data_IF_945171512395
#
_entry.id   IF_945171512395
#
_cell.length_a   1.000
_cell.length_b   1.000
_cell.length_c   1.000
_cell.angle_alpha   90.00
_cell.angle_beta   90.00
_cell.angle_gamma   90.00
#
_symmetry.space_group_name_H-M   'P 1'
#
loop_
_entity.id
_entity.type
_entity.pdbx_description
1 polymer ?
#
# COMPACT_ATOMS: atom_id res chain seq x y z
N UNK A 1 53.30 -26.48 -44.62
CA UNK A 1 52.64 -25.48 -44.12
C UNK A 1 51.19 -25.97 -43.87
N UNK A 2 50.27 -25.84 -43.10
CA UNK A 2 50.67 -25.81 -41.63
C UNK A 2 49.34 -25.08 -40.95
N UNK A 3 48.64 -25.68 -39.28
CA UNK A 3 47.94 -25.26 -38.85
C UNK A 3 46.89 -25.39 -38.96
N UNK A 4 46.07 -26.47 -38.31
CA UNK A 4 45.70 -26.55 -36.68
C UNK A 4 44.07 -25.81 -36.34
N UNK A 5 43.41 -26.09 -35.47
CA UNK A 5 42.64 -25.33 -34.62
C UNK A 5 40.99 -25.49 -35.34
N UNK A 6 40.12 -26.09 -34.50
CA UNK A 6 39.69 -26.32 -33.20
C UNK A 6 38.32 -26.83 -32.75
N UNK A 7 37.77 -27.55 -31.78
CA UNK A 7 36.51 -27.90 -31.52
C UNK A 7 35.55 -26.95 -30.95
N UNK A 8 34.41 -26.93 -30.39
CA UNK A 8 33.27 -26.06 -29.82
C UNK A 8 32.09 -25.75 -30.86
N UNK A 9 31.36 -25.83 -30.93
CA UNK A 9 29.73 -25.88 -29.60
C UNK A 9 28.99 -25.04 -29.89
N UNK A 10 28.01 -25.14 -29.99
CA UNK A 10 26.90 -24.30 -29.92
C UNK A 10 25.60 -25.19 -29.11
N UNK A 11 25.88 -24.46 -27.50
CA UNK A 11 25.14 -25.04 -26.59
C UNK A 11 24.20 -23.72 -26.58
N UNK A 12 23.08 -23.77 -26.02
CA UNK A 12 22.34 -22.78 -24.99
C UNK A 12 22.14 -21.34 -25.03
N UNK A 13 21.02 -21.36 -26.39
CA UNK A 13 19.90 -19.86 -26.65
C UNK A 13 18.73 -19.89 -26.00
N UNK A 14 18.02 -20.17 -25.18
CA UNK A 14 16.46 -19.98 -24.30
C UNK A 14 17.07 -20.26 -22.36
N UNK A 15 17.91 -19.05 -22.15
CA UNK A 15 17.60 -18.76 -20.80
C UNK A 15 18.15 -17.53 -20.19
N UNK A 16 18.02 -16.04 -20.65
CA UNK A 16 17.97 -14.66 -20.54
C UNK A 16 16.85 -14.10 -20.02
N UNK A 17 15.63 -14.33 -20.23
CA UNK A 17 14.27 -13.38 -20.60
C UNK A 17 13.29 -13.28 -19.24
N UNK A 18 13.92 -14.58 -17.97
CA UNK A 18 13.12 -14.78 -16.74
C UNK A 18 13.89 -14.09 -15.44
N UNK A 19 15.00 -13.38 -15.55
CA UNK A 19 15.77 -12.42 -14.72
C UNK A 19 15.31 -10.90 -14.80
N UNK A 20 15.08 -10.57 -15.96
CA UNK A 20 14.36 -9.14 -15.84
C UNK A 20 13.38 -8.76 -15.18
N UNK A 21 12.19 -9.72 -15.46
CA UNK A 21 10.80 -9.87 -14.79
C UNK A 21 10.86 -9.84 -12.88
N UNK A 22 12.30 -10.61 -12.49
CA UNK A 22 12.50 -10.36 -11.16
C UNK A 22 13.20 -9.33 -10.55
N UNK A 23 14.22 -8.82 -11.71
CA UNK A 23 14.40 -7.66 -11.22
C UNK A 23 13.94 -6.43 -11.57
N UNK A 24 12.78 -6.52 -12.51
CA UNK A 24 11.66 -5.09 -12.85
C UNK A 24 10.39 -5.41 -11.58
N UNK A 25 10.50 -6.13 -10.77
CA UNK A 25 9.61 -6.29 -9.79
C UNK A 25 10.58 -5.86 -8.63
N UNK A 26 11.80 -6.48 -8.29
CA UNK A 26 12.75 -5.80 -6.95
C UNK A 26 12.69 -4.39 -7.17
N UNK A 27 12.91 -3.76 -8.47
CA UNK A 27 13.12 -2.02 -8.35
C UNK A 27 11.59 -1.62 -7.94
N UNK A 28 10.07 -2.02 -8.80
CA UNK A 28 8.99 -1.51 -8.30
C UNK A 28 8.61 -1.50 -6.81
N UNK A 29 8.93 -2.74 -6.34
CA UNK A 29 8.54 -3.44 -4.86
C UNK A 29 9.28 -2.27 -3.80
N UNK A 30 10.58 -1.71 -4.31
CA UNK A 30 11.26 -0.71 -3.38
C UNK A 30 10.79 0.50 -3.60
N UNK A 31 10.23 0.56 -4.96
CA UNK A 31 9.91 2.27 -4.93
C UNK A 31 8.08 1.88 -4.33
N UNK A 32 7.50 1.33 -4.45
CA UNK A 32 6.53 1.02 -3.60
C UNK A 32 6.49 1.10 -2.26
N UNK A 33 7.27 0.30 -1.42
CA UNK A 33 7.81 0.29 -0.30
C UNK A 33 8.73 1.79 0.54
N UNK A 34 9.11 2.58 -0.14
CA UNK A 34 9.70 3.86 0.32
C UNK A 34 8.64 4.89 -0.53
N UNK A 35 7.08 4.78 -1.01
CA UNK A 35 6.44 5.64 -1.28
C UNK A 35 5.44 5.54 0.06
N UNK A 36 5.12 4.02 0.49
CA UNK A 36 4.47 3.82 1.61
C UNK A 36 5.03 4.01 3.39
N UNK A 37 6.39 3.81 3.53
CA UNK A 37 6.88 4.06 4.17
C UNK A 37 7.29 5.71 4.97
N UNK A 38 7.17 6.51 3.38
CA UNK A 38 7.16 7.89 3.75
C UNK A 38 7.03 8.41 4.20
N UNK A 39 5.49 8.42 4.48
CA UNK A 39 4.35 9.08 4.78
C UNK A 39 3.53 8.24 5.83
N UNK A 40 2.69 8.82 6.69
CA UNK A 40 1.80 8.26 6.96
C UNK A 40 0.24 8.32 6.37
N UNK A 41 -0.78 7.68 6.59
CA UNK A 41 -1.63 7.74 5.10
C UNK A 41 -2.81 7.60 6.01
N UNK A 42 -4.00 8.89 5.72
CA UNK A 42 -4.94 9.60 6.46
C UNK A 42 -6.41 9.51 5.30
N UNK A 43 -7.11 8.63 5.63
CA UNK A 43 -8.69 8.48 5.10
C UNK A 43 -9.62 9.43 5.66
N UNK A 44 -10.54 10.48 5.30
CA UNK A 44 -10.97 11.06 5.78
C UNK A 44 -12.59 10.88 5.09
N UNK A 45 -13.67 10.87 5.51
CA UNK A 45 -14.81 10.70 4.84
C UNK A 45 -15.81 11.18 5.69
N UNK A 46 -16.62 12.16 5.25
CA UNK A 46 -17.68 13.10 6.08
C UNK A 46 -19.18 12.92 5.66
N UNK A 47 -20.07 12.41 6.61
CA UNK A 47 -21.35 11.85 6.26
C UNK A 47 -22.33 13.17 6.76
N UNK A 48 -22.53 13.72 5.51
CA UNK A 48 -23.60 14.73 5.15
C UNK A 48 -25.07 14.91 6.03
N UNK A 49 -25.68 13.07 5.91
CA UNK A 49 -26.90 13.27 6.27
C UNK A 49 -26.84 12.87 7.82
N UNK A 50 -25.83 12.33 8.04
CA UNK A 50 -25.57 12.02 9.37
C UNK A 50 -24.78 13.03 10.84
N UNK A 51 -24.36 13.88 10.05
CA UNK A 51 -23.00 14.85 10.49
C UNK A 51 -22.19 14.23 11.58
N UNK A 52 -21.70 12.59 10.71
CA UNK A 52 -20.58 12.35 11.37
C UNK A 52 -19.73 11.49 10.22
N UNK A 53 -18.22 12.43 11.02
CA UNK A 53 -16.90 12.30 10.70
C UNK A 53 -16.20 11.12 11.07
N UNK A 54 -15.53 10.31 9.79
CA UNK A 54 -15.01 9.30 9.92
C UNK A 54 -13.30 9.60 9.18
N UNK A 55 -12.56 9.24 10.59
CA UNK A 55 -10.82 9.20 10.36
C UNK A 55 -10.24 7.90 10.30
N UNK A 56 -8.77 7.74 9.14
CA UNK A 56 -8.80 6.57 9.38
C UNK A 56 -7.04 6.94 9.20
N UNK A 57 -6.11 6.40 10.09
CA UNK A 57 -4.74 6.63 9.57
C UNK A 57 -3.87 5.22 9.60
N UNK A 58 -3.52 5.13 8.36
CA UNK A 58 -2.73 3.69 8.68
C UNK A 58 -1.15 4.01 8.49
N UNK A 59 -0.32 3.66 8.81
CA UNK A 59 1.23 3.89 9.19
C UNK A 59 1.95 2.23 8.98
N UNK A 60 2.63 2.81 7.72
CA UNK A 60 3.22 1.28 7.36
C UNK A 60 4.84 1.78 8.04
N UNK A 61 5.16 0.97 8.92
CA UNK A 61 6.65 0.36 9.40
C UNK A 61 7.10 -0.80 8.86
N UNK A 62 8.77 -0.33 8.62
CA UNK A 62 9.78 -1.38 8.27
C UNK A 62 10.22 -2.42 8.73
N UNK A 63 9.94 -2.54 9.66
CA UNK A 63 9.04 -4.37 9.96
C UNK A 63 8.69 -5.26 9.50
N UNK A 64 7.75 -4.37 8.62
CA UNK A 64 6.73 -5.48 7.99
C UNK A 64 4.86 -5.19 8.77
N UNK A 65 5.03 -4.36 9.53
CA UNK A 65 4.01 -3.86 10.40
C UNK A 65 2.97 -2.98 9.74
N UNK A 66 1.75 -2.43 9.96
CA UNK A 66 1.03 -1.66 9.81
C UNK A 66 -0.18 -1.36 10.61
N UNK A 67 -0.53 -0.17 11.39
CA UNK A 67 -0.92 0.12 12.13
C UNK A 67 -2.00 1.21 11.77
N UNK A 68 -3.08 0.25 11.71
CA UNK A 68 -4.66 1.50 11.47
C UNK A 68 -5.40 1.80 12.49
N UNK A 69 -5.62 3.03 12.86
CA UNK A 69 -6.01 4.08 13.67
C UNK A 69 -7.36 4.76 13.32
N UNK A 70 -8.21 4.33 13.52
CA UNK A 70 -9.86 5.11 13.01
C UNK A 70 -10.19 5.24 14.53
N UNK A 71 -10.98 6.51 13.89
CA UNK A 71 -11.62 7.76 15.00
C UNK A 71 -13.09 7.88 14.12
N UNK A 72 -14.13 7.90 14.82
CA UNK A 72 -15.02 8.51 14.38
C UNK A 72 -15.83 9.64 15.39
N UNK A 73 -15.97 10.92 14.94
CA UNK A 73 -16.88 11.32 15.39
C UNK A 73 -18.35 12.32 15.26
N UNK A 74 -19.42 11.98 15.80
CA UNK A 74 -20.52 12.09 15.59
C UNK A 74 -20.99 13.13 16.31
N UNK A 75 -21.92 14.36 15.75
CA UNK A 75 -22.49 15.71 16.16
C UNK A 75 -24.08 15.28 15.64
N UNK A 76 -24.77 14.81 16.61
CA UNK A 76 -26.38 15.03 16.67
C UNK A 76 -26.90 15.90 16.89
N UNK A 77 -27.15 17.10 16.58
CA UNK A 77 -28.08 18.48 17.24
C UNK A 77 -29.16 17.72 17.19
N UNK A 78 -30.21 17.43 17.87
CA UNK A 78 -31.44 17.29 17.99
C UNK A 78 -32.30 18.36 18.80
N UNK A 79 -33.36 18.61 18.68
CA UNK A 79 -34.49 19.38 19.13
C UNK A 79 -34.44 19.30 20.48
N UNK A 80 -33.67 18.21 20.92
CA UNK A 80 -33.34 17.52 23.06
C UNK A 80 -31.94 17.84 23.72
N UNK A 81 -30.84 18.36 22.41
CA UNK A 81 -29.47 18.73 23.05
C UNK A 81 -28.78 18.33 21.62
N UNK A 82 -26.88 18.48 22.01
CA UNK A 82 -25.96 17.82 21.41
C UNK A 82 -25.77 16.59 21.64
N UNK A 83 -26.03 15.86 20.97
CA UNK A 83 -24.94 14.10 21.32
C UNK A 83 -23.70 14.18 20.83
N UNK A 84 -22.47 14.44 21.44
CA UNK A 84 -21.06 13.97 20.65
C UNK A 84 -20.82 12.37 21.22
N UNK A 85 -20.50 11.29 20.06
CA UNK A 85 -19.60 10.40 20.37
C UNK A 85 -18.51 10.33 19.55
N UNK A 86 -17.82 9.87 20.65
CA UNK A 86 -15.98 9.63 20.07
C UNK A 86 -15.75 8.06 19.94
N UNK A 87 -15.11 7.57 19.20
CA UNK A 87 -14.66 6.40 18.89
C UNK A 87 -13.36 6.42 18.76
N UNK A 88 -12.46 5.84 18.88
CA UNK A 88 -11.23 5.28 18.47
C UNK A 88 -10.77 3.97 18.83
N UNK A 89 -9.95 3.42 17.20
CA UNK A 89 -9.88 2.08 17.08
C UNK A 89 -9.05 1.71 17.27
N UNK A 90 -7.55 1.31 17.02
CA UNK A 90 -6.43 1.27 16.42
C UNK A 90 -6.57 -0.79 16.23
N UNK A 91 -6.01 -0.91 15.28
CA UNK A 91 -5.88 -2.61 14.67
C UNK A 91 -4.15 -2.47 14.04
N UNK A 92 -3.46 -3.76 14.42
CA UNK A 92 -2.56 -4.02 13.83
C UNK A 92 -2.53 -5.23 12.60
N UNK A 93 -1.84 -4.79 11.31
CA UNK A 93 -1.79 -5.73 10.39
C UNK A 93 -0.38 -5.82 10.13
N UNK A 94 -0.13 -6.91 8.97
CA UNK A 94 1.08 -7.23 8.78
C UNK A 94 1.20 -7.16 6.92
N UNK A 95 2.39 -6.05 6.51
CA UNK A 95 2.44 -5.97 4.73
C UNK A 95 3.73 -6.11 4.34
N UNK A 96 3.44 -6.34 3.22
CA UNK A 96 4.67 -6.51 1.95
C UNK A 96 4.21 -6.63 0.83
N UNK A 97 5.18 -5.99 -0.01
CA UNK A 97 5.16 -5.88 -1.38
C UNK A 97 6.03 -7.11 -1.79
N UNK A 98 5.14 -7.85 -2.97
CA UNK A 98 5.48 -8.77 -3.66
C UNK A 98 4.75 -8.66 -5.10
N UNK A 99 5.72 -8.67 -5.62
CA UNK A 99 5.05 -8.72 -7.37
C UNK A 99 5.06 -7.54 -7.77
N UNK A 100 5.21 -6.44 -7.44
CA UNK A 100 4.52 -5.02 -7.30
C UNK A 100 3.15 -4.94 -6.81
N UNK A 101 2.73 -5.53 -5.91
CA UNK A 101 1.34 -5.62 -5.53
C UNK A 101 1.43 -5.27 -3.97
N UNK A 102 0.94 -4.66 -3.68
CA UNK A 102 0.78 -4.50 -2.06
C UNK A 102 -0.38 -5.69 -1.46
N UNK A 103 0.53 -6.49 -0.46
CA UNK A 103 -0.30 -7.59 0.18
C UNK A 103 -0.52 -7.39 1.79
N UNK A 104 -1.56 -7.48 2.58
CA UNK A 104 -1.75 -7.29 3.98
C UNK A 104 -2.31 -8.55 4.29
N UNK A 105 -1.93 -8.73 5.89
CA UNK A 105 -2.00 -9.88 6.67
C UNK A 105 -2.64 -9.25 7.79
N UNK A 106 -3.29 -10.40 8.66
CA UNK A 106 -3.74 -9.68 9.96
C UNK A 106 -3.01 -10.38 10.84
N UNK A 107 -2.20 -11.80 10.62
CA UNK A 107 -1.54 -12.88 11.31
C UNK A 107 -0.34 -13.21 10.71
N UNK A 108 -0.14 -12.58 9.30
CA UNK A 108 1.36 -12.63 9.30
C UNK A 108 1.19 -14.10 8.23
N UNK A 109 0.76 -14.87 8.49
CA UNK A 109 0.28 -16.24 7.36
C UNK A 109 -0.26 -16.01 6.12
N UNK A 110 -1.52 -15.55 6.35
CA UNK A 110 -2.62 -15.74 5.22
C UNK A 110 -2.38 -14.15 4.83
N UNK A 111 -2.22 -13.75 3.63
CA UNK A 111 -1.58 -12.70 2.74
C UNK A 111 -2.46 -12.23 1.39
N UNK A 112 -3.54 -11.56 1.68
CA UNK A 112 -3.92 -11.04 0.08
C UNK A 112 -4.09 -10.08 -0.05
N UNK A 113 -3.72 -9.87 -1.38
CA UNK A 113 -3.27 -8.41 -2.45
C UNK A 113 -4.77 -7.40 -2.22
N UNK A 114 -4.36 -6.54 -2.04
CA UNK A 114 -5.01 -5.27 -1.52
C UNK A 114 -5.64 -4.12 -2.91
N UNK A 115 -4.45 -4.87 -3.86
CA UNK A 115 -5.10 -3.69 -4.83
C UNK A 115 -4.43 -2.85 -4.85
N UNK A 116 -3.20 -2.11 -4.47
CA UNK A 116 -2.99 -0.65 -4.16
C UNK A 116 -2.74 0.11 -5.27
N UNK A 117 -3.35 1.25 -5.68
CA UNK A 117 -3.03 2.16 -6.73
C UNK A 117 -2.75 3.31 -5.91
N UNK A 118 -1.53 4.57 -6.50
CA UNK A 118 -0.71 5.37 -6.09
C UNK A 118 -1.11 6.26 -7.62
N UNK A 119 -1.76 7.42 -7.36
CA UNK A 119 -2.23 8.40 -8.28
C UNK A 119 -1.95 9.37 -7.32
N UNK A 120 -2.26 10.79 -8.99
CA UNK A 120 -1.49 12.14 -8.01
C UNK A 120 -3.03 12.60 -8.38
N UNK A 121 -3.56 13.19 -7.40
CA UNK A 121 -4.94 14.07 -7.50
C UNK A 121 -4.15 15.74 -8.31
N UNK A 122 -5.53 16.49 -8.20
CA UNK A 122 -5.06 17.59 -9.25
C UNK A 122 -4.06 18.40 -8.81
N UNK A 123 -4.48 19.13 -7.40
CA UNK A 123 -2.97 19.66 -6.55
C UNK A 123 -1.52 18.67 -6.59
N UNK A 124 -1.25 18.03 -7.40
CA UNK A 124 -0.15 17.29 -7.27
C UNK A 124 0.34 16.75 -6.51
N UNK A 125 -0.44 16.20 -5.69
CA UNK A 125 -0.33 15.17 -3.65
C UNK A 125 -0.41 13.85 -4.19
N UNK A 126 0.26 12.68 -4.03
CA UNK A 126 -0.01 11.26 -3.82
C UNK A 126 -0.81 10.93 -3.32
N UNK A 127 -1.49 10.50 -3.74
CA UNK A 127 -2.82 9.45 -3.15
C UNK A 127 -2.90 8.01 -3.50
N UNK A 128 -3.03 7.18 -2.21
CA UNK A 128 -3.20 5.96 -2.42
C UNK A 128 -4.97 5.50 -2.58
N UNK A 129 -4.92 4.61 -3.15
CA UNK A 129 -6.07 3.52 -3.05
C UNK A 129 -5.94 2.19 -3.01
N UNK A 130 -6.45 1.72 -2.03
CA UNK A 130 -6.87 0.54 -1.21
C UNK A 130 -8.50 0.21 -0.44
N UNK A 131 -8.93 -0.95 -1.43
CA UNK A 131 -10.02 -1.41 -1.25
C UNK A 131 -11.09 -0.38 -1.69
N UNK A 132 -11.19 0.29 -2.40
CA UNK A 132 -11.74 1.20 -2.92
C UNK A 132 -12.00 2.66 -1.46
N UNK A 133 -11.10 2.93 -0.52
CA UNK A 133 -10.98 3.95 0.27
C UNK A 133 -9.82 4.69 -0.78
N UNK A 134 -9.66 6.28 -0.57
CA UNK A 134 -8.85 6.99 -0.69
C UNK A 134 -8.17 7.49 0.33
N UNK A 135 -6.56 7.58 0.57
CA UNK A 135 -5.78 7.98 1.37
C UNK A 135 -4.50 8.65 0.77
N UNK A 136 -4.96 9.83 1.70
CA UNK A 136 -3.96 11.08 1.32
C UNK A 136 -2.51 11.04 2.19
N UNK A 137 -1.65 11.15 1.96
CA UNK A 137 -0.39 11.28 2.89
C UNK A 137 -0.72 12.45 4.17
N UNK A 138 -0.56 12.26 5.07
CA UNK A 138 -0.86 12.78 6.37
C UNK A 138 0.79 12.81 7.10
N UNK A 139 0.46 13.90 7.86
CA UNK A 139 1.82 14.34 8.84
C UNK A 139 1.11 13.73 10.57
#
# INVERSE_FOLDING_TARGET
MGRSFGALGLVGGLALAASAASAQGGAHDAQIRQLLLGNAWCSFAYNQISGASRSERAQFAPDGSLTVTSGAESYSAGRGGTVAGQSQASRRYFWRVAQGDLHLSENGAQWQPTGLQAKRNSSGAIILVADGKEYAACR
#
